data_IF_564697700639
#
_entry.id   IF_564697700639
#
_cell.length_a   1.000
_cell.length_b   1.000
_cell.length_c   1.000
_cell.angle_alpha   90.00
_cell.angle_beta   90.00
_cell.angle_gamma   90.00
#
_symmetry.space_group_name_H-M   'P 1'
#
loop_
_entity.id
_entity.type
_entity.pdbx_description
1 polymer ?
#
# COMPACT_ATOMS: atom_id res chain seq x y z
N UNK A 1 2.88 33.94 -0.30
CA UNK A 1 3.11 35.39 -0.26
C UNK A 1 4.14 35.71 0.69
N UNK A 2 4.43 34.70 1.57
CA UNK A 2 6.03 35.16 2.22
C UNK A 2 7.29 35.37 1.44
N UNK A 3 7.11 33.89 0.53
CA UNK A 3 8.17 33.99 -0.38
C UNK A 3 8.80 35.15 -1.65
N UNK A 4 7.06 35.97 -1.64
CA UNK A 4 7.24 37.02 -3.01
C UNK A 4 7.71 37.91 -2.05
N UNK A 5 7.57 38.52 -1.17
CA UNK A 5 7.57 39.85 -0.44
C UNK A 5 9.33 39.48 0.46
N UNK A 6 9.67 38.47 0.56
CA UNK A 6 11.18 38.10 0.78
C UNK A 6 11.79 38.57 -0.39
N UNK A 7 11.58 38.38 -1.64
CA UNK A 7 12.49 37.98 -2.96
C UNK A 7 12.45 39.63 -3.81
N UNK A 8 10.65 40.60 -3.33
CA UNK A 8 11.23 41.94 -3.19
C UNK A 8 11.72 42.48 -2.21
N UNK A 9 12.19 42.40 -1.43
CA UNK A 9 12.61 43.13 -0.43
C UNK A 9 14.18 42.57 -0.59
N UNK A 10 15.05 41.50 -0.89
CA UNK A 10 16.59 41.19 -1.54
C UNK A 10 16.49 42.01 -2.72
N UNK A 11 15.63 42.03 -3.68
CA UNK A 11 16.14 42.74 -5.01
C UNK A 11 16.33 44.54 -4.59
N UNK A 12 15.71 44.92 -3.80
CA UNK A 12 16.15 46.18 -3.48
C UNK A 12 17.61 46.29 -2.37
N UNK A 13 18.09 44.75 -1.96
CA UNK A 13 19.77 45.61 -2.00
C UNK A 13 20.71 44.85 -2.20
N UNK A 14 21.36 45.62 -2.96
CA UNK A 14 22.19 45.36 -4.21
C UNK A 14 23.23 44.70 -4.05
N UNK A 15 23.95 44.85 -2.86
CA UNK A 15 24.84 43.60 -2.24
C UNK A 15 23.98 42.34 -1.48
N UNK A 16 23.34 42.25 -1.11
CA UNK A 16 21.98 41.52 -0.94
C UNK A 16 22.09 40.09 -1.91
N UNK A 17 21.79 41.54 -2.95
CA UNK A 17 21.41 40.53 -4.61
C UNK A 17 22.32 39.96 -5.22
N UNK A 18 23.50 40.73 -5.18
CA UNK A 18 24.82 39.96 -5.79
C UNK A 18 25.30 38.50 -4.55
N UNK A 19 24.97 38.45 -3.40
CA UNK A 19 25.46 37.33 -3.07
C UNK A 19 24.21 36.48 -3.05
N UNK A 20 23.33 36.61 -3.11
CA UNK A 20 22.09 35.75 -3.60
C UNK A 20 22.30 35.10 -5.24
N UNK A 21 22.42 35.39 -6.18
CA UNK A 21 23.54 35.31 -7.47
C UNK A 21 24.43 34.55 -7.36
N UNK A 22 25.54 34.98 -6.64
CA UNK A 22 26.64 33.71 -6.26
C UNK A 22 26.29 32.60 -5.96
N UNK A 23 25.32 32.70 -4.91
CA UNK A 23 25.01 31.50 -3.91
C UNK A 23 24.01 30.41 -5.18
N UNK A 24 23.00 31.13 -6.02
CA UNK A 24 22.10 30.40 -6.39
C UNK A 24 23.03 29.91 -7.91
N UNK A 25 23.90 30.50 -8.46
CA UNK A 25 25.24 29.67 -9.49
C UNK A 25 25.67 28.29 -8.98
N UNK A 26 26.66 28.70 -7.84
CA UNK A 26 27.32 27.94 -6.68
C UNK A 26 25.94 26.56 -6.80
N UNK A 27 25.00 27.24 -5.94
CA UNK A 27 23.95 25.73 -5.70
C UNK A 27 23.77 24.92 -7.18
N UNK A 28 23.77 26.04 -8.49
CA UNK A 28 23.10 25.12 -9.96
C UNK A 28 24.30 24.43 -10.44
N UNK A 29 25.54 24.89 -10.12
CA UNK A 29 27.17 24.45 -10.28
C UNK A 29 26.87 22.75 -9.29
N UNK A 30 26.73 23.08 -8.03
CA UNK A 30 26.65 21.69 -7.01
C UNK A 30 25.47 20.66 -7.59
N UNK A 31 23.93 21.41 -7.65
CA UNK A 31 23.22 20.16 -8.95
C UNK A 31 23.52 19.64 -10.02
N UNK A 32 24.16 20.40 -10.72
CA UNK A 32 24.78 19.67 -12.03
C UNK A 32 25.69 18.53 -12.02
N UNK A 33 26.94 19.18 -10.86
CA UNK A 33 27.83 17.92 -10.87
C UNK A 33 27.63 16.65 -10.23
N UNK A 34 26.41 16.87 -8.92
CA UNK A 34 25.80 16.00 -8.57
C UNK A 34 25.13 14.89 -9.42
N UNK A 35 23.61 15.96 -10.34
CA UNK A 35 23.78 15.22 -11.27
C UNK A 35 24.32 14.26 -12.46
N UNK A 36 25.86 14.90 -12.95
CA UNK A 36 26.60 14.14 -13.18
C UNK A 36 27.55 13.11 -12.70
N UNK A 37 27.65 12.91 -11.20
CA UNK A 37 27.96 11.93 -10.29
C UNK A 37 27.26 10.78 -10.52
N UNK A 38 25.92 11.03 -10.38
CA UNK A 38 24.57 10.28 -10.20
C UNK A 38 24.78 9.64 -12.04
N UNK A 39 24.57 10.01 -13.39
CA UNK A 39 24.69 9.37 -14.46
C UNK A 39 26.42 8.46 -14.81
N UNK A 40 27.24 8.78 -14.52
CA UNK A 40 28.62 8.32 -13.99
C UNK A 40 28.96 7.55 -13.26
N UNK A 41 28.64 6.48 -12.59
CA UNK A 41 28.70 5.44 -11.45
C UNK A 41 30.08 5.67 -10.78
N UNK A 42 30.84 6.82 -10.98
CA UNK A 42 32.51 6.77 -10.32
C UNK A 42 32.61 6.61 -8.94
N UNK A 43 31.50 6.93 -8.17
CA UNK A 43 31.35 6.44 -6.86
C UNK A 43 30.50 5.56 -6.16
N UNK A 44 30.70 4.80 -5.55
CA UNK A 44 29.80 3.28 -4.92
C UNK A 44 28.72 3.86 -4.06
N UNK A 45 27.86 4.89 -3.98
CA UNK A 45 26.71 5.42 -3.70
C UNK A 45 25.73 4.22 -3.92
N UNK A 46 24.88 4.12 -3.10
CA UNK A 46 23.95 3.13 -2.46
C UNK A 46 23.07 3.03 -3.73
N UNK A 47 22.97 2.41 -4.67
CA UNK A 47 22.85 2.48 -6.00
C UNK A 47 21.06 2.15 -6.08
N UNK A 48 20.38 3.18 -6.01
CA UNK A 48 18.97 3.40 -5.84
C UNK A 48 18.11 3.68 -7.40
N UNK A 49 18.52 4.31 -7.86
CA UNK A 49 18.64 4.38 -9.52
C UNK A 49 19.24 3.51 -10.15
N UNK A 50 20.04 3.36 -9.98
CA UNK A 50 21.46 2.93 -11.47
C UNK A 50 20.92 1.14 -11.55
N UNK A 51 20.12 0.44 -10.62
CA UNK A 51 19.40 -1.00 -10.48
C UNK A 51 18.39 -1.15 -11.27
N UNK A 52 17.50 -0.03 -11.34
CA UNK A 52 16.29 0.34 -11.46
C UNK A 52 15.74 -0.25 -13.06
N UNK A 53 16.41 -0.11 -13.60
CA UNK A 53 16.13 -0.90 -15.04
C UNK A 53 16.45 -2.30 -15.01
N UNK A 54 17.77 -2.55 -14.23
CA UNK A 54 17.94 -4.24 -14.76
C UNK A 54 16.43 -4.86 -13.60
N UNK A 55 16.64 -4.03 -12.01
CA UNK A 55 15.60 -4.64 -11.89
C UNK A 55 14.83 -4.83 -12.73
N UNK A 56 13.53 -4.20 -13.14
CA UNK A 56 12.57 -3.57 -14.15
C UNK A 56 12.57 -5.06 -15.21
N UNK A 57 13.70 -5.48 -15.81
CA UNK A 57 14.06 -6.17 -16.39
C UNK A 57 13.98 -7.22 -16.42
N UNK A 58 14.37 -7.36 -15.41
CA UNK A 58 14.50 -8.90 -13.97
C UNK A 58 12.85 -9.18 -14.08
N UNK A 59 11.85 -8.36 -13.26
CA UNK A 59 10.80 -8.77 -13.16
C UNK A 59 10.15 -8.91 -14.47
N UNK A 60 10.85 -8.45 -15.33
CA UNK A 60 9.83 -8.59 -16.93
C UNK A 60 9.66 -10.01 -17.01
N UNK A 61 10.88 -10.82 -16.70
CA UNK A 61 11.60 -11.93 -17.27
C UNK A 61 11.06 -12.91 -16.27
N UNK A 62 10.82 -12.86 -14.74
CA UNK A 62 10.20 -13.47 -13.79
C UNK A 62 8.77 -13.81 -14.07
N UNK A 63 8.18 -12.96 -14.74
CA UNK A 63 6.93 -12.62 -14.73
C UNK A 63 6.14 -12.50 -16.38
N UNK A 64 7.03 -13.26 -16.96
CA UNK A 64 6.78 -13.11 -18.60
C UNK A 64 6.06 -11.71 -18.95
N UNK A 65 6.19 -10.92 -18.61
CA UNK A 65 5.62 -9.50 -19.33
C UNK A 65 4.40 -9.17 -18.69
N UNK A 66 3.87 -9.95 -17.93
CA UNK A 66 2.39 -9.59 -17.03
C UNK A 66 2.37 -8.78 -16.14
N UNK A 67 1.10 -8.31 -15.92
CA UNK A 67 1.63 -7.08 -15.02
C UNK A 67 2.29 -7.15 -13.25
N UNK A 68 2.58 -6.21 -12.62
CA UNK A 68 3.14 -6.27 -11.89
C UNK A 68 2.69 -5.20 -11.17
N UNK A 69 2.03 -5.56 -9.74
CA UNK A 69 1.36 -4.93 -8.63
C UNK A 69 2.82 -5.22 -7.15
N UNK A 70 3.53 -3.91 -6.97
CA UNK A 70 4.06 -4.06 -5.96
C UNK A 70 3.11 -3.58 -4.59
N UNK A 71 3.48 -4.41 -3.53
CA UNK A 71 3.24 -3.76 -2.28
C UNK A 71 3.76 -2.83 -1.91
N UNK A 72 3.15 -2.00 -1.24
CA UNK A 72 3.29 -0.79 -0.21
C UNK A 72 4.74 0.30 -0.76
N UNK A 73 4.90 -0.24 -2.00
CA UNK A 73 5.55 1.24 -2.79
C UNK A 73 5.07 2.17 -4.23
N UNK A 74 4.84 2.83 -3.86
CA UNK A 74 4.29 3.93 -5.54
C UNK A 74 5.61 4.12 -6.10
N UNK A 75 6.74 4.04 -5.55
CA UNK A 75 8.40 4.33 -6.36
C UNK A 75 8.86 3.33 -7.27
N UNK A 76 8.22 1.70 -6.65
CA UNK A 76 9.04 0.71 -7.14
C UNK A 76 7.80 0.66 -8.58
N UNK A 77 6.79 0.72 -8.30
CA UNK A 77 5.67 0.70 -9.47
C UNK A 77 5.99 1.59 -10.43
N UNK A 78 6.15 2.71 -10.49
CA UNK A 78 6.55 4.14 -11.11
C UNK A 78 8.07 3.54 -12.03
N UNK A 79 8.73 3.19 -11.34
CA UNK A 79 10.23 2.92 -11.78
C UNK A 79 9.74 1.40 -12.71
N UNK A 80 9.27 0.73 -12.23
CA UNK A 80 9.00 -0.51 -13.63
C UNK A 80 8.26 -0.11 -14.34
N UNK A 81 7.09 0.59 -14.21
CA UNK A 81 6.37 1.44 -15.56
C UNK A 81 6.84 1.93 -16.66
N UNK A 82 8.05 2.70 -15.88
CA UNK A 82 9.18 3.51 -16.54
C UNK A 82 10.00 2.97 -17.69
N UNK A 83 10.46 1.45 -16.91
CA UNK A 83 11.34 0.89 -17.49
C UNK A 83 11.46 -0.32 -18.08
N UNK A 84 10.14 -1.40 -17.78
CA UNK A 84 9.48 -2.20 -19.15
C UNK A 84 9.03 -1.62 -19.58
N UNK A 85 9.57 -2.84 -21.05
CA UNK A 85 8.35 -2.51 -22.24
C UNK A 85 7.01 -2.39 -22.10
N UNK A 86 6.32 -3.11 -21.55
CA UNK A 86 4.85 -3.38 -21.19
C UNK A 86 4.62 -2.06 -20.39
N UNK A 87 5.34 -1.15 -19.77
CA UNK A 87 4.78 0.31 -18.87
C UNK A 87 3.89 -0.39 -17.69
N UNK A 88 3.91 -1.51 -17.18
CA UNK A 88 2.68 -2.30 -16.49
C UNK A 88 3.74 -2.24 -14.84
N UNK A 89 3.20 -1.70 -14.13
CA UNK A 89 3.48 -0.92 -12.71
C UNK A 89 2.49 -0.78 -11.75
N UNK A 90 1.88 -0.92 -11.16
CA UNK A 90 0.93 -1.16 -10.13
C UNK A 90 1.26 -0.77 -8.26
N UNK A 91 0.80 -0.34 -8.22
CA UNK A 91 0.72 -0.15 -6.73
C UNK A 91 -0.24 -0.67 -5.57
N UNK A 92 -0.29 -2.01 -4.54
CA UNK A 92 -1.25 -2.51 -3.42
C UNK A 92 -1.01 -1.89 -2.20
N UNK A 93 -1.40 -1.01 -1.93
CA UNK A 93 -1.49 -0.72 0.26
C UNK A 93 -1.88 -2.01 0.84
N UNK A 94 -1.36 -2.44 1.26
CA UNK A 94 -1.42 -3.62 2.19
C UNK A 94 -1.62 -3.14 3.94
N UNK A 95 -2.07 -3.55 4.91
CA UNK A 95 -2.62 -3.00 6.18
C UNK A 95 -1.52 -2.60 6.54
N UNK A 96 0.25 -3.16 5.91
CA UNK A 96 1.24 -2.86 6.52
C UNK A 96 1.95 -1.27 5.82
N UNK A 97 1.35 -0.84 5.01
CA UNK A 97 1.27 0.36 4.30
C UNK A 97 1.37 1.21 5.70
N UNK A 98 2.01 2.36 5.47
CA UNK A 98 2.67 3.20 6.49
C UNK A 98 1.70 4.61 6.15
N UNK A 99 1.15 5.03 4.94
CA UNK A 99 0.64 6.52 3.79
C UNK A 99 0.29 5.39 3.02
N UNK A 100 -1.23 6.81 2.82
CA UNK A 100 -1.71 6.39 1.45
C UNK A 100 -0.45 6.89 0.49
N UNK A 101 -1.18 6.37 -0.95
CA UNK A 101 -0.53 7.35 -2.03
C UNK A 101 -1.65 7.63 -3.60
N UNK A 102 -1.01 8.22 -4.30
CA UNK A 102 -2.31 8.20 -5.43
C UNK A 102 -2.86 6.90 -6.07
N UNK A 103 -2.17 5.94 -6.19
CA UNK A 103 -2.53 4.36 -6.59
C UNK A 103 -4.01 4.06 -5.67
N UNK A 104 -4.13 4.68 -4.52
CA UNK A 104 -5.26 4.64 -3.73
C UNK A 104 -6.32 4.95 -4.01
N UNK A 105 -6.54 5.87 -4.98
CA UNK A 105 -7.41 7.02 -5.36
C UNK A 105 -7.83 6.82 -6.77
N UNK A 106 -6.89 6.33 -7.05
CA UNK A 106 -6.65 5.72 -9.03
C UNK A 106 -7.24 4.14 -9.06
N UNK A 107 -8.50 4.27 -10.39
CA UNK A 107 -8.46 2.77 -10.49
C UNK A 107 -8.11 2.15 -11.45
N UNK A 108 -6.64 2.02 -11.36
CA UNK A 108 -5.76 1.31 -12.35
C UNK A 108 -5.74 0.00 -12.29
N UNK A 109 -5.80 -0.78 -10.74
CA UNK A 109 -6.35 -1.86 -10.63
C UNK A 109 -7.30 -2.88 -11.12
N UNK A 110 -8.22 -2.07 -11.76
CA UNK A 110 -10.04 -2.55 -12.01
C UNK A 110 -9.80 -2.76 -13.51
N UNK A 111 -8.78 -2.38 -14.13
CA UNK A 111 -8.10 -2.83 -15.04
C UNK A 111 -7.49 -4.01 -15.10
N UNK A 112 -7.30 -4.80 -14.31
CA UNK A 112 -6.98 -6.63 -14.01
C UNK A 112 -7.62 -6.92 -13.67
N UNK A 113 -9.24 -6.67 -13.14
CA UNK A 113 -9.93 -7.76 -12.71
C UNK A 113 -10.38 -9.10 -13.90
N UNK A 114 -9.81 -9.74 -13.49
CA UNK A 114 -10.14 -11.24 -13.79
C UNK A 114 -9.13 -11.34 -14.75
N UNK A 115 -8.05 -10.84 -14.68
CA UNK A 115 -6.54 -11.11 -15.31
C UNK A 115 -5.79 -11.92 -14.40
N UNK A 116 -4.28 -12.39 -15.10
CA UNK A 116 -3.07 -12.69 -14.48
C UNK A 116 -2.37 -11.62 -14.06
N UNK A 117 -1.84 -11.24 -12.80
CA UNK A 117 -0.99 -10.44 -12.17
C UNK A 117 0.00 -11.02 -11.10
N UNK A 118 1.15 -10.41 -11.23
CA UNK A 118 1.65 -10.99 -10.22
C UNK A 118 2.19 -9.86 -9.41
N UNK A 119 2.09 -10.19 -7.84
CA UNK A 119 2.69 -9.20 -6.74
C UNK A 119 4.05 -9.30 -6.40
N UNK A 120 4.82 -8.52 -6.16
CA UNK A 120 6.12 -8.67 -6.14
C UNK A 120 6.55 -7.33 -4.57
N UNK A 121 7.51 -7.95 -4.13
CA UNK A 121 8.22 -7.23 -3.06
C UNK A 121 9.97 -6.99 -3.26
N UNK A 122 10.32 -6.37 -3.21
CA UNK A 122 12.18 -6.39 -2.41
C UNK A 122 12.41 -6.92 -0.86
N UNK A 123 12.97 -8.06 -0.77
CA UNK A 123 13.38 -8.18 0.80
C UNK A 123 12.15 -8.25 2.01
N UNK A 124 10.64 -8.41 1.22
CA UNK A 124 10.10 -8.79 2.40
C UNK A 124 8.97 -10.13 1.75
N UNK A 125 8.82 -10.93 2.10
CA UNK A 125 8.66 -12.17 1.68
C UNK A 125 6.75 -12.27 2.10
N UNK A 126 6.47 -12.21 0.37
CA UNK A 126 4.76 -12.42 0.48
C UNK A 126 4.43 -14.10 1.08
N UNK A 127 3.32 -14.26 1.20
CA UNK A 127 2.93 -15.82 2.13
C UNK A 127 2.59 -16.39 0.45
N UNK A 128 3.60 -17.41 0.61
CA UNK A 128 3.25 -18.32 -0.59
C UNK A 128 4.05 -17.95 -1.83
N UNK A 129 5.18 -17.11 -2.07
CA UNK A 129 5.64 -16.46 -3.08
C UNK A 129 6.56 -17.38 -3.67
N UNK A 130 7.16 -17.07 -4.79
CA UNK A 130 9.08 -17.75 -5.33
C UNK A 130 9.78 -16.47 -5.32
N UNK A 131 10.84 -17.14 -4.71
CA UNK A 131 11.95 -15.92 -4.55
C UNK A 131 13.03 -16.17 -5.23
N UNK A 132 14.22 -14.78 -6.04
CA UNK A 132 15.21 -14.58 -6.79
C UNK A 132 15.94 -13.88 -6.00
N UNK A 133 17.25 -14.60 -5.87
CA UNK A 133 18.70 -13.43 -5.34
C UNK A 133 18.98 -12.77 -6.77
N UNK A 134 19.03 -10.83 -6.56
CA UNK A 134 19.57 -10.62 -7.38
C UNK A 134 20.78 -10.11 -7.21
N UNK A 135 21.25 -9.50 -8.41
CA UNK A 135 23.03 -9.58 -8.24
C UNK A 135 23.48 -8.84 -7.25
N UNK A 136 22.87 -7.84 -6.68
CA UNK A 136 22.84 -6.70 -5.59
C UNK A 136 23.06 -7.40 -4.39
N UNK A 137 22.50 -8.96 -3.77
CA UNK A 137 22.08 -9.69 -2.81
C UNK A 137 20.90 -9.16 -2.42
N UNK A 138 20.29 -8.45 -2.64
CA UNK A 138 18.21 -8.30 -2.39
C UNK A 138 17.30 -9.44 -3.11
N UNK A 139 17.11 -9.67 -2.42
CA UNK A 139 15.87 -10.82 -2.53
C UNK A 139 14.54 -10.50 -3.02
N UNK A 140 13.95 -11.14 -4.49
CA UNK A 140 12.85 -10.66 -4.98
C UNK A 140 11.69 -11.62 -4.55
N UNK A 141 11.42 -10.85 -4.14
CA UNK A 141 9.88 -12.13 -3.79
C UNK A 141 8.51 -12.14 -4.93
N UNK A 142 7.94 -12.71 -5.47
CA UNK A 142 6.90 -12.78 -6.71
C UNK A 142 5.86 -13.65 -6.33
N UNK A 143 4.76 -13.74 -6.23
CA UNK A 143 3.57 -14.50 -6.90
C UNK A 143 2.38 -14.55 -7.75
N UNK A 144 2.42 -15.22 -8.44
CA UNK A 144 1.22 -15.18 -9.10
C UNK A 144 -0.20 -15.27 -8.27
N UNK A 145 -1.05 -14.07 -9.39
CA UNK A 145 -2.53 -14.25 -9.04
C UNK A 145 -2.97 -14.43 -10.12
N UNK A 146 -3.67 -15.41 -10.20
CA UNK A 146 -4.88 -15.92 -11.70
C UNK A 146 -6.20 -15.48 -11.24
N UNK A 147 -6.76 -14.70 -12.13
CA UNK A 147 -8.26 -14.08 -11.89
C UNK A 147 -8.42 -12.92 -10.55
N UNK A 148 -7.14 -12.39 -10.61
CA UNK A 148 -7.46 -11.04 -9.90
C UNK A 148 -8.66 -10.55 -9.54
N UNK A 149 -9.01 -10.12 -8.40
CA UNK A 149 -10.03 -9.05 -7.90
C UNK A 149 -9.59 -8.56 -7.47
N UNK A 150 -9.71 -7.16 -7.86
CA UNK A 150 -9.24 -5.79 -6.85
C UNK A 150 -10.73 -5.24 -5.68
N UNK A 151 -10.27 -5.16 -4.68
CA UNK A 151 -11.48 -5.19 -3.50
C UNK A 151 -11.00 -3.54 -2.88
N UNK A 152 -9.59 -3.05 -3.22
CA UNK A 152 -9.66 -1.52 -2.85
C UNK A 152 -10.57 -0.77 -2.71
N UNK A 153 -11.27 -0.65 -2.87
CA UNK A 153 -12.58 0.84 -3.15
C UNK A 153 -13.59 -0.45 -1.95
N UNK A 154 -13.50 -1.68 -2.13
CA UNK A 154 -15.01 -1.92 -0.94
C UNK A 154 -14.56 -1.07 0.27
N UNK A 155 -15.76 -0.48 0.94
CA UNK A 155 -15.71 -0.20 2.34
C UNK A 155 -16.73 -1.05 3.24
N UNK A 156 -16.06 -1.17 4.75
CA UNK A 156 -16.66 -1.79 5.64
C UNK A 156 -16.87 -0.34 7.17
N UNK A 157 -17.86 -0.77 7.42
CA UNK A 157 -18.98 0.40 8.29
C UNK A 157 -20.12 -0.44 9.04
N UNK A 158 -19.02 -0.32 10.68
CA UNK A 158 -19.74 -1.01 11.77
C UNK A 158 -20.63 0.03 12.10
N UNK A 159 -21.90 -0.79 12.26
CA UNK A 159 -23.19 -0.33 12.67
C UNK A 159 -23.91 -0.14 13.81
N UNK A 160 -22.95 -1.03 14.67
CA UNK A 160 -23.25 -1.11 15.68
C UNK A 160 -22.62 -0.27 16.64
N UNK A 161 -22.52 -0.05 17.76
CA UNK A 161 -21.08 0.46 18.86
C UNK A 161 -20.87 -0.22 19.42
N UNK A 162 -19.17 -0.36 18.90
CA UNK A 162 -18.39 -1.30 19.49
C UNK A 162 -18.10 -0.87 20.70
N UNK A 163 -17.98 -1.31 22.19
CA UNK A 163 -17.58 -0.72 23.73
C UNK A 163 -16.65 -0.65 23.01
N UNK A 164 -16.05 0.78 23.92
CA UNK A 164 -14.75 1.10 24.08
C UNK A 164 -13.75 0.34 25.03
N UNK A 165 -14.80 -0.58 25.96
CA UNK A 165 -13.70 -1.04 27.25
C UNK A 165 -14.61 -2.23 27.12
N UNK A 166 -13.41 -3.70 26.31
CA UNK A 166 -13.34 -4.83 26.15
C UNK A 166 -13.03 -6.08 27.47
N UNK A 167 -13.79 -6.93 27.24
CA UNK A 167 -12.90 -8.00 28.54
C UNK A 167 -12.22 -9.17 27.67
N UNK A 168 -10.91 -9.58 27.81
CA UNK A 168 -10.79 -10.75 27.34
C UNK A 168 -11.54 -12.10 27.45
N UNK A 169 -11.89 -12.66 26.44
CA UNK A 169 -12.46 -13.48 25.74
C UNK A 169 -14.21 -13.43 25.75
N UNK A 170 -14.61 -12.27 25.95
CA UNK A 170 -15.72 -12.04 25.41
C UNK A 170 -16.09 -11.94 24.32
N UNK A 171 -17.41 -12.51 23.14
CA UNK A 171 -17.82 -12.10 22.12
C UNK A 171 -18.69 -11.17 21.94
N UNK A 172 -18.32 -10.21 21.26
CA UNK A 172 -19.49 -9.39 20.48
C UNK A 172 -20.28 -9.95 19.13
N UNK A 173 -21.55 -9.72 19.50
CA UNK A 173 -22.14 -10.05 17.90
C UNK A 173 -22.72 -8.58 16.89
N UNK A 174 -22.44 -7.68 16.27
CA UNK A 174 -22.53 -6.57 15.86
C UNK A 174 -22.69 -6.63 13.98
N UNK A 175 -23.53 -5.68 13.77
CA UNK A 175 -23.47 -5.59 12.20
C UNK A 175 -22.49 -4.56 11.67
N UNK A 176 -22.05 -4.86 10.23
CA UNK A 176 -21.53 -4.47 9.40
C UNK A 176 -22.09 -4.34 7.75
N UNK A 177 -21.90 -2.84 7.45
CA UNK A 177 -21.92 -2.56 6.22
C UNK A 177 -21.13 -2.93 5.27
N UNK A 178 -21.04 -3.59 4.23
CA UNK A 178 -20.27 -4.06 3.19
C UNK A 178 -20.37 -3.17 1.70
N UNK A 179 -20.02 -2.15 1.71
CA UNK A 179 -20.39 -1.26 0.31
C UNK A 179 -19.53 -1.67 -0.81
N UNK A 180 -20.02 -1.88 -1.61
CA UNK A 180 -19.58 -2.00 -3.29
C UNK A 180 -19.54 -0.41 -4.29
N UNK A 181 -18.47 0.46 -3.96
CA UNK A 181 -19.24 1.62 -4.83
C UNK A 181 -18.48 1.65 -6.43
N UNK A 182 -17.92 0.34 -6.65
CA UNK A 182 -17.23 0.33 -7.77
C UNK A 182 -18.56 0.11 -8.82
N UNK A 183 -18.18 0.68 -9.95
CA UNK A 183 -19.51 -0.18 -11.45
C UNK A 183 -19.13 -1.43 -12.06
N UNK A 184 -18.54 -2.18 -11.36
CA UNK A 184 -18.39 -3.82 -11.54
C UNK A 184 -19.09 -4.84 -10.15
N UNK A 185 -19.46 -5.99 -10.39
CA UNK A 185 -19.47 -7.09 -9.11
C UNK A 185 -18.15 -7.56 -8.53
N UNK A 186 -18.29 -7.82 -7.45
CA UNK A 186 -16.98 -8.40 -6.69
C UNK A 186 -17.66 -9.53 -6.30
N UNK A 187 -17.10 -11.35 -7.34
CA UNK A 187 -17.01 -12.40 -6.43
C UNK A 187 -16.13 -12.38 -4.95
N UNK A 188 -17.22 -13.08 -4.11
CA UNK A 188 -16.50 -12.90 -2.64
C UNK A 188 -16.27 -14.22 -2.22
N UNK A 189 -15.90 -15.13 -2.79
CA UNK A 189 -15.98 -16.88 -2.48
C UNK A 189 -14.62 -16.92 -2.50
N UNK A 190 -13.76 -15.92 -2.21
CA UNK A 190 -12.26 -16.08 -2.08
C UNK A 190 -12.19 -14.66 -0.95
N UNK A 191 -13.25 -14.11 -0.61
CA UNK A 191 -13.01 -13.01 0.34
C UNK A 191 -12.97 -13.40 1.72
N UNK A 192 -12.41 -12.89 2.48
CA UNK A 192 -12.35 -13.10 4.18
C UNK A 192 -12.36 -11.88 4.89
N UNK A 193 -13.29 -11.47 5.93
CA UNK A 193 -13.56 -10.91 6.69
C UNK A 193 -12.33 -11.28 7.85
N UNK A 194 -11.27 -10.00 7.91
CA UNK A 194 -10.29 -10.37 9.17
C UNK A 194 -10.56 -9.13 9.72
N UNK A 195 -9.33 -9.51 11.19
CA UNK A 195 -9.80 -8.03 12.02
C UNK A 195 -7.97 -7.88 12.40
N UNK A 196 -7.41 -6.31 12.75
CA UNK A 196 -6.47 -6.03 12.98
C UNK A 196 -6.09 -5.71 14.31
N UNK A 197 -4.99 -5.86 15.44
CA UNK A 197 -4.84 -5.01 16.38
C UNK A 197 -3.73 -4.25 16.26
N UNK A 198 -3.83 -3.34 16.62
CA UNK A 198 -2.59 -2.23 16.43
C UNK A 198 -1.89 -1.05 17.29
N UNK A 199 -1.21 -0.39 17.90
CA UNK A 199 -0.95 0.43 18.58
C UNK A 199 -0.41 1.31 17.76
N UNK A 200 -0.41 1.29 17.23
CA UNK A 200 0.39 2.45 16.39
C UNK A 200 -0.38 1.68 14.54
N UNK A 201 -0.21 2.76 13.41
CA UNK A 201 -0.81 2.31 12.27
C UNK A 201 0.49 1.18 11.81
N UNK A 202 1.61 1.27 12.14
CA UNK A 202 2.70 0.61 12.08
C UNK A 202 2.99 -1.02 12.76
N UNK A 203 2.43 -0.99 13.61
CA UNK A 203 2.60 -2.59 14.58
C UNK A 203 1.40 -3.19 14.56
N UNK A 204 0.99 -3.36 13.50
CA UNK A 204 -0.02 -4.42 13.95
C UNK A 204 0.02 -5.58 13.78
N UNK A 205 -0.85 -6.68 14.43
CA UNK A 205 -1.26 -8.01 14.90
C UNK A 205 -2.27 -8.44 14.12
N UNK A 206 -2.49 -8.78 13.19
CA UNK A 206 -4.07 -9.49 12.75
C UNK A 206 -3.99 -10.96 12.80
N UNK A 207 -5.43 -11.45 12.98
CA UNK A 207 -5.74 -12.69 13.01
C UNK A 207 -6.85 -12.78 12.15
N UNK A 208 -6.86 -14.09 11.57
CA UNK A 208 -8.78 -14.16 11.06
C UNK A 208 -9.93 -14.58 11.84
N UNK A 209 -10.86 -13.88 11.30
CA UNK A 209 -11.72 -14.10 11.92
C UNK A 209 -12.29 -15.60 12.78
N UNK A 210 -12.15 -16.20 13.32
CA UNK A 210 -12.37 -17.49 13.78
C UNK A 210 -13.82 -17.88 13.25
N UNK A 211 -14.97 -17.23 13.07
CA UNK A 211 -16.16 -17.67 12.79
C UNK A 211 -16.51 -17.23 11.26
N UNK A 212 -16.76 -17.89 10.16
CA UNK A 212 -16.80 -17.86 8.97
C UNK A 212 -18.18 -16.75 9.00
N UNK A 213 -17.53 -15.21 8.43
CA UNK A 213 -19.00 -14.66 8.09
C UNK A 213 -19.07 -14.85 6.68
N UNK A 214 -20.75 -15.04 6.69
CA UNK A 214 -21.19 -15.24 5.41
C UNK A 214 -21.69 -14.13 4.43
N UNK A 215 -20.91 -14.26 3.37
CA UNK A 215 -20.99 -13.00 2.41
C UNK A 215 -21.84 -13.97 1.29
N UNK A 216 -22.18 -12.59 0.62
CA UNK A 216 -22.86 -13.72 -0.63
C UNK A 216 -21.99 -14.43 -1.33
N UNK A 217 -22.77 -14.51 -2.60
CA UNK A 217 -21.61 -15.33 -3.99
C UNK A 217 -20.86 -14.03 -4.57
N UNK A 218 -21.71 -12.73 -4.75
CA UNK A 218 -21.61 -11.60 -5.19
C UNK A 218 -21.83 -10.61 -4.84
N UNK A 219 -20.89 -9.07 -4.85
CA UNK A 219 -21.32 -8.17 -4.14
C UNK A 219 -21.92 -7.42 -5.78
N UNK A 220 -22.82 -6.81 -6.06
CA UNK A 220 -23.45 -6.11 -7.48
C UNK A 220 -22.65 -5.02 -7.37
N UNK A 221 -22.67 -4.16 -8.61
CA UNK A 221 -22.68 -3.00 -8.83
C UNK A 221 -23.07 -1.73 -7.97
N UNK A 222 -22.39 -0.99 -7.24
CA UNK A 222 -23.13 0.14 -6.83
C UNK A 222 -23.71 -0.49 -5.60
N UNK A 223 -23.65 -1.41 -4.68
CA UNK A 223 -24.53 -2.05 -3.85
C UNK A 223 -24.00 -1.96 -2.39
N UNK A 224 -24.59 -2.52 -1.63
CA UNK A 224 -24.24 -2.74 -0.42
C UNK A 224 -24.83 -4.01 0.63
N UNK A 225 -24.36 -4.82 1.47
CA UNK A 225 -25.07 -5.64 2.02
C UNK A 225 -24.61 -5.52 3.33
N UNK A 226 -25.43 -6.04 4.39
CA UNK A 226 -25.21 -6.37 6.22
C UNK A 226 -25.09 -7.28 6.34
N UNK A 227 -23.71 -7.42 7.06
CA UNK A 227 -23.21 -8.53 7.67
C UNK A 227 -23.07 -8.74 8.86
N UNK A 228 -23.24 -10.31 9.77
CA UNK A 228 -23.26 -9.81 11.21
C UNK A 228 -21.55 -10.66 10.93
N UNK A 229 -21.19 -9.74 12.20
CA UNK A 229 -19.58 -10.38 12.29
C UNK A 229 -19.51 -10.77 14.07
N UNK A 230 -18.61 -11.66 14.16
CA UNK A 230 -18.60 -12.39 16.06
C UNK A 230 -17.28 -11.94 15.93
N UNK A 231 -16.85 -11.18 17.39
CA UNK A 231 -15.87 -10.68 17.22
C UNK A 231 -15.42 -11.38 19.02
N UNK A 232 -14.41 -12.53 18.66
CA UNK A 232 -13.92 -12.84 20.04
C UNK A 232 -12.95 -11.87 20.61
N UNK A 233 -12.84 -11.50 21.59
CA UNK A 233 -11.51 -10.81 22.20
C UNK A 233 -10.33 -11.15 22.51
N UNK A 234 -9.67 -11.08 21.73
CA UNK A 234 -7.83 -11.66 22.02
C UNK A 234 -7.58 -11.29 23.69
N UNK A 235 -6.44 -12.39 23.98
CA UNK A 235 -5.71 -12.14 24.98
C UNK A 235 -4.87 -11.12 24.63
N UNK A 236 -4.89 -9.65 24.88
CA UNK A 236 -3.93 -8.74 24.47
C UNK A 236 -4.54 -7.56 25.49
N UNK A 237 -4.16 -7.51 26.61
CA UNK A 237 -4.34 -6.58 27.66
C UNK A 237 -3.33 -5.14 26.82
N UNK A 238 -4.49 -4.14 27.24
CA UNK A 238 -3.98 -2.58 27.21
C UNK A 238 -4.80 -1.73 26.29
N UNK A 239 -4.62 -0.84 25.47
CA UNK A 239 -5.30 0.31 24.42
C UNK A 239 -4.67 -0.07 23.10
N UNK A 240 -5.45 -0.38 22.41
CA UNK A 240 -5.27 -0.98 21.09
C UNK A 240 -6.53 -0.36 19.76
N UNK A 241 -5.78 -0.29 18.62
CA UNK A 241 -6.24 0.21 17.60
C UNK A 241 -7.16 -0.92 16.68
N UNK A 242 -8.51 -0.97 16.81
CA UNK A 242 -9.09 -2.45 15.58
C UNK A 242 -9.71 -1.83 14.77
N UNK A 243 -8.97 -2.52 13.79
CA UNK A 243 -9.55 -2.45 12.11
C UNK A 243 -9.74 -3.44 11.83
N UNK A 244 -10.63 -3.08 10.56
CA UNK A 244 -11.11 -4.27 9.72
C UNK A 244 -10.84 -4.34 8.34
N UNK A 245 -10.59 -5.64 7.99
CA UNK A 245 -10.21 -5.50 6.78
C UNK A 245 -10.38 -6.89 6.02
N UNK A 246 -10.33 -6.86 4.63
CA UNK A 246 -11.01 -7.64 3.48
C UNK A 246 -9.59 -8.20 2.97
N UNK A 247 -9.37 -9.59 3.27
CA UNK A 247 -8.09 -10.14 2.15
C UNK A 247 -9.16 -11.27 1.52
N UNK A 248 -8.69 -11.13 0.11
CA UNK A 248 -8.62 -12.11 -0.99
C UNK A 248 -7.68 -13.53 -0.56
N UNK A 249 -8.03 -14.53 -0.96
CA UNK A 249 -7.37 -15.61 -0.65
C UNK A 249 -5.73 -15.39 -1.19
N UNK A 250 -4.81 -15.83 -0.62
CA UNK A 250 -3.49 -16.01 -0.87
C UNK A 250 -2.60 -14.57 -1.11
N UNK A 251 -3.61 -13.53 -1.43
CA UNK A 251 -3.39 -11.80 -1.58
C UNK A 251 -3.28 -11.23 -0.31
N UNK A 252 -2.41 -9.64 -0.28
CA UNK A 252 -2.03 -9.44 1.26
C UNK A 252 -3.39 -8.83 1.60
N UNK A 253 -3.47 -8.58 2.93
CA UNK A 253 -4.90 -7.65 3.33
C UNK A 253 -4.80 -6.44 3.25
N UNK A 254 -5.89 -5.72 2.75
CA UNK A 254 -6.24 -4.16 2.80
C UNK A 254 -6.82 -3.30 4.31
N UNK A 255 -6.93 -2.19 4.36
CA UNK A 255 -8.12 -1.53 5.38
C UNK A 255 -9.16 -0.90 4.50
N UNK A 256 -10.05 -1.46 5.19
CA UNK A 256 -11.62 -1.27 4.78
C UNK A 256 -12.72 -0.42 5.53
N UNK A 257 -12.02 -0.42 6.73
CA UNK A 257 -12.47 0.13 7.58
C UNK A 257 -11.83 1.55 8.71
N UNK A 258 -12.48 2.45 9.34
CA UNK A 258 -11.78 3.59 10.43
C UNK A 258 -11.41 2.87 11.73
N UNK A 259 -10.15 2.83 11.98
CA UNK A 259 -9.66 2.40 13.22
C UNK A 259 -10.71 2.89 14.31
N UNK A 260 -10.76 1.82 15.24
CA UNK A 260 -11.75 2.18 16.26
C UNK A 260 -10.83 1.77 17.65
N UNK A 261 -10.79 2.84 18.61
CA UNK A 261 -9.70 2.87 19.68
C UNK A 261 -10.95 1.72 21.19
N UNK A 262 -10.11 1.03 21.18
CA UNK A 262 -10.67 -0.45 22.26
C UNK A 262 -9.75 -0.15 23.31
N UNK A 263 -9.89 -0.20 24.88
CA UNK A 263 -8.93 -0.62 25.68
C UNK A 263 -9.57 -2.71 26.00
N UNK A 264 -8.59 -2.99 25.76
CA UNK A 264 -8.64 -4.96 26.45
C UNK A 264 -8.24 -5.06 28.05
N UNK A 265 -8.68 -5.47 28.90
CA UNK A 265 -9.40 -5.76 30.09
C UNK A 265 -8.80 -6.78 30.82
N UNK A 266 -8.79 -7.17 31.61
CA UNK A 266 -9.26 -8.71 32.32
C UNK A 266 -10.35 -8.90 32.13
#
# INVERSE_FOLDING_TARGET
PLIIITFESIIQMPKLLQRFKKLAIISIVILVLARLVLLFPILPLPAFEFDAKELAQTIEEVTEGEPVIFLDSYQKSSLQAFYSKNKFGYSYNSITAWRGNQYDYWNDLDSLNGKTAFFVDINQEISYSKSLVLKDNRTLFYKKATNFTNIQHLKLTVLDSIPSILKVGDTLAFDMKLDNPNDYEIPMDRIKLVWTLGKSREARQWKPNKKSVQFPKVLAPNSSVTINVFFEVPNHKGDWLLNWALRNKGLPMMHHSEPQQIKIIQ
#
